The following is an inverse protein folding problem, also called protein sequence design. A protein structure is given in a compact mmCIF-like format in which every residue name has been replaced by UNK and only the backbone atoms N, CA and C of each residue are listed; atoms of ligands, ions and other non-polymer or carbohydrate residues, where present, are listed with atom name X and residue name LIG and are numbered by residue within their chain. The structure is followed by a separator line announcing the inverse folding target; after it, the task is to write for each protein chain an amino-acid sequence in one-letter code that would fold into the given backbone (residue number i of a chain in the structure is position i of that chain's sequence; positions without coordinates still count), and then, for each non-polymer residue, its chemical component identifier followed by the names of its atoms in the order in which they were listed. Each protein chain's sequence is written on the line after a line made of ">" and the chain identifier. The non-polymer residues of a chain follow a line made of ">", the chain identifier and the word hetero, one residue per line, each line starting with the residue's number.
data_IF_594468793217
#
_entry.id   IF_594468793217
#
_cell.length_a   1.000
_cell.length_b   1.000
_cell.length_c   1.000
_cell.angle_alpha   90.00
_cell.angle_beta   90.00
_cell.angle_gamma   90.00
#
_symmetry.space_group_name_H-M   'P 1'
#
loop_
_entity.id
_entity.type
_entity.pdbx_description
1 polymer ?
#
# COMPACT_ATOMS: atom_id res chain seq x y z
N UNK A 1 -3.33 -3.38 -1.82
CA UNK A 1 -3.11 -2.77 -3.21
C UNK A 1 -2.87 -1.13 -3.06
N UNK A 2 -2.48 -0.22 -3.66
CA UNK A 2 -1.96 0.90 -2.79
C UNK A 2 -1.21 1.84 -4.27
N UNK A 3 -1.01 2.82 -4.06
CA UNK A 3 -0.28 3.77 -5.23
C UNK A 3 0.88 4.60 -4.40
N UNK A 4 1.67 4.64 -5.14
CA UNK A 4 3.03 5.44 -4.83
C UNK A 4 3.72 6.24 -5.75
N UNK A 5 4.08 7.58 -5.06
CA UNK A 5 4.55 8.86 -6.11
C UNK A 5 6.01 8.71 -6.56
N UNK A 6 6.65 9.39 -7.19
CA UNK A 6 7.36 9.42 -7.13
C UNK A 6 7.83 10.37 -7.36
N UNK A 7 9.16 11.60 -7.53
CA UNK A 7 9.65 13.01 -7.56
C UNK A 7 10.77 12.63 -7.89
N UNK A 8 11.17 13.67 -8.85
CA UNK A 8 12.32 13.27 -10.09
C UNK A 8 13.46 14.18 -9.15
N UNK A 9 14.86 13.70 -8.47
CA UNK A 9 15.63 14.38 -8.21
C UNK A 9 17.21 14.53 -8.68
N UNK A 10 18.13 15.08 -8.41
CA UNK A 10 19.29 15.27 -9.24
C UNK A 10 20.25 13.81 -9.34
N UNK A 11 19.78 12.54 -8.15
CA UNK A 11 20.39 11.28 -8.31
C UNK A 11 19.41 10.39 -8.50
N UNK A 12 18.29 10.81 -9.22
CA UNK A 12 17.16 10.17 -9.87
C UNK A 12 15.74 9.82 -8.72
N UNK A 13 14.78 8.98 -9.25
CA UNK A 13 13.28 9.24 -8.51
C UNK A 13 13.29 8.44 -7.78
N UNK A 14 12.77 9.74 -6.63
CA UNK A 14 12.80 8.56 -5.09
C UNK A 14 11.25 9.11 -4.87
N UNK A 15 10.73 8.10 -4.04
CA UNK A 15 9.37 7.69 -3.98
C UNK A 15 9.18 8.47 -2.79
N UNK A 16 7.80 9.57 -2.89
CA UNK A 16 7.74 11.02 -2.21
C UNK A 16 7.09 10.44 -1.10
N UNK A 17 5.69 9.84 -1.34
CA UNK A 17 4.53 9.53 -0.32
C UNK A 17 3.69 8.22 -1.32
N UNK A 18 3.58 6.74 0.00
CA UNK A 18 2.89 6.02 -0.56
C UNK A 18 1.17 5.91 0.06
N UNK A 19 -0.11 5.75 -0.87
CA UNK A 19 -1.04 5.52 -0.02
C UNK A 19 -1.30 4.54 -0.30
N UNK A 20 -2.20 3.67 0.91
CA UNK A 20 -2.87 2.30 0.51
C UNK A 20 -4.35 2.50 0.70
N UNK A 21 -4.74 1.32 -0.02
CA UNK A 21 -6.18 1.12 -0.04
C UNK A 21 -6.27 0.80 1.52
N UNK A 22 -8.35 1.33 1.32
CA UNK A 22 -8.94 0.83 2.78
C UNK A 22 -8.25 -0.78 2.96
N UNK A 23 -8.95 -1.54 2.26
CA UNK A 23 -9.13 -3.16 2.39
C UNK A 23 -8.41 -3.43 1.50
N UNK A 24 -7.30 -4.17 2.08
CA UNK A 24 -5.86 -5.01 2.03
C UNK A 24 -6.90 -6.48 2.00
N UNK A 25 -7.16 -7.31 0.29
CA UNK A 25 -7.14 -8.52 0.76
C UNK A 25 -5.61 -9.57 1.45
N UNK A 26 -5.83 -10.78 2.05
CA UNK A 26 -5.17 -11.49 2.79
C UNK A 26 -4.18 -12.19 1.84
N UNK A 27 -4.16 -11.93 0.90
CA UNK A 27 -2.73 -11.91 -0.53
C UNK A 27 -2.34 -11.70 -0.27
N UNK A 28 -2.31 -9.81 -0.08
CA UNK A 28 -1.66 -9.11 -0.74
C UNK A 28 -0.90 -8.80 0.78
N UNK A 29 -1.21 -8.75 2.09
CA UNK A 29 -0.96 -8.80 3.21
C UNK A 29 0.02 -9.85 3.94
N UNK A 30 -0.09 -11.25 3.00
CA UNK A 30 0.77 -12.06 3.13
C UNK A 30 2.40 -11.99 2.42
N UNK A 31 2.61 -10.87 1.71
CA UNK A 31 3.77 -10.44 0.84
C UNK A 31 4.14 -9.59 1.47
N UNK A 32 3.69 -9.52 2.83
CA UNK A 32 4.54 -8.83 3.99
C UNK A 32 5.34 -9.61 5.07
N UNK A 33 4.88 -11.30 5.30
CA UNK A 33 5.20 -11.65 6.40
C UNK A 33 6.17 -13.10 5.59
N UNK A 34 7.51 -12.95 5.91
CA UNK A 34 8.04 -14.46 6.07
C UNK A 34 7.32 -15.04 6.64
N UNK A 35 6.96 -15.71 8.08
CA UNK A 35 6.23 -17.06 7.82
C UNK A 35 4.36 -16.25 8.46
N UNK A 36 4.34 -16.46 7.55
CA UNK A 36 2.31 -15.86 7.67
C UNK A 36 1.65 -16.96 8.79
N UNK A 37 1.71 -18.19 9.06
CA UNK A 37 0.81 -18.89 9.75
C UNK A 37 0.92 -18.44 11.60
N UNK A 38 2.75 -18.61 11.84
CA UNK A 38 2.89 -18.01 13.00
C UNK A 38 2.84 -16.92 12.87
N UNK A 39 2.50 -15.94 12.58
CA UNK A 39 2.24 -14.90 12.55
C UNK A 39 1.00 -13.99 13.31
N UNK A 40 1.27 -13.04 13.95
CA UNK A 40 -0.45 -12.51 14.47
C UNK A 40 -1.37 -11.41 13.29
N UNK A 41 -0.74 -11.27 12.08
CA UNK A 41 -1.26 -10.86 10.96
C UNK A 41 -1.88 -9.58 11.24
N UNK A 42 -0.55 -8.55 11.97
CA UNK A 42 -1.36 -7.23 11.97
C UNK A 42 -0.90 -6.02 10.75
N UNK A 43 -0.16 -6.95 9.62
CA UNK A 43 -0.47 -5.69 8.77
C UNK A 43 -1.24 -4.94 8.35
N UNK A 44 -1.19 -3.53 8.17
CA UNK A 44 -1.57 -2.74 7.83
C UNK A 44 -3.36 -2.06 8.18
N UNK A 45 -3.57 -3.02 9.85
CA UNK A 45 -4.98 -2.93 10.47
C UNK A 45 -5.02 -1.69 10.90
N UNK A 46 -3.90 -1.06 11.54
CA UNK A 46 -3.86 0.35 11.69
C UNK A 46 -4.13 1.42 10.63
N UNK A 47 -3.59 0.89 9.42
CA UNK A 47 -3.78 1.59 8.36
C UNK A 47 -5.36 1.62 8.11
N UNK A 48 -5.74 0.44 8.00
CA UNK A 48 -7.00 0.44 7.79
C UNK A 48 -8.21 1.53 8.57
N UNK A 49 -7.95 1.44 9.85
CA UNK A 49 -8.17 2.33 10.96
C UNK A 49 -8.41 3.69 10.65
N UNK A 50 -7.29 4.53 9.69
CA UNK A 50 -7.10 5.54 9.27
C UNK A 50 -8.37 6.34 8.21
N UNK A 51 -8.74 5.14 7.33
CA UNK A 51 -9.56 5.41 6.21
C UNK A 51 -10.98 5.63 7.36
N UNK A 52 -11.22 5.04 8.48
CA UNK A 52 -12.52 5.20 9.29
C UNK A 52 -12.51 6.43 9.95
N UNK A 53 -11.81 6.96 10.36
CA UNK A 53 -11.31 7.74 11.10
C UNK A 53 -11.69 9.57 10.40
N UNK A 54 -12.11 10.53 10.75
CA UNK A 54 -12.19 11.63 10.29
C UNK A 54 -11.23 12.70 9.81
N UNK A 55 -10.04 12.32 11.36
CA UNK A 55 -8.71 13.11 10.53
C UNK A 55 -8.25 12.46 9.85
N UNK A 56 -8.19 10.96 9.71
CA UNK A 56 -7.14 10.28 9.02
C UNK A 56 -7.56 10.06 7.70
N UNK A 57 -8.66 10.66 7.76
CA UNK A 57 -8.94 10.85 5.77
C UNK A 57 -8.30 12.18 5.21
N UNK A 58 -8.71 12.99 6.36
CA UNK A 58 -7.94 14.61 5.77
C UNK A 58 -6.39 14.12 5.91
N UNK A 59 -5.76 13.64 6.04
CA UNK A 59 -4.33 13.03 6.10
C UNK A 59 -3.75 12.45 4.85
N UNK A 60 -5.02 11.18 4.65
CA UNK A 60 -4.83 10.49 3.60
C UNK A 60 -4.98 11.42 2.04
N UNK A 61 -6.44 12.75 2.23
CA UNK A 61 -6.34 13.71 1.04
C UNK A 61 -5.27 14.76 1.42
N UNK A 62 -4.76 15.01 2.03
CA UNK A 62 -3.53 15.84 1.97
C UNK A 62 -2.45 15.12 1.74
N UNK A 63 -2.33 13.88 1.80
CA UNK A 63 -1.20 13.33 1.13
C UNK A 63 -1.22 13.05 -0.46
N UNK A 64 -3.24 12.86 -1.14
CA UNK A 64 -3.52 12.78 -1.97
C UNK A 64 -2.66 14.43 -2.70
N UNK A 65 -2.81 15.19 -2.35
CA UNK A 65 -2.52 16.85 -2.46
C UNK A 65 -1.53 16.58 -3.10
N UNK A 66 -0.31 16.18 -2.34
CA UNK A 66 0.79 16.15 -2.08
C UNK A 66 1.51 15.37 -3.85
N UNK A 67 0.94 14.11 -3.80
CA UNK A 67 1.31 12.86 -5.08
C UNK A 67 0.87 14.39 -6.01
N UNK A 68 -0.31 14.88 -6.29
CA UNK A 68 -0.58 15.64 -7.27
C UNK A 68 0.36 16.75 -8.00
N UNK A 69 0.77 17.34 -6.37
CA UNK A 69 1.35 18.65 -6.74
C UNK A 69 2.73 18.60 -7.27
N UNK A 70 3.35 17.35 -6.20
CA UNK A 70 4.97 17.61 -6.02
C UNK A 70 6.00 16.12 -7.34
N UNK A 71 4.64 15.04 -7.30
CA UNK A 71 5.21 13.98 -8.10
C UNK A 71 5.29 13.93 -9.38
N UNK A 72 6.46 13.76 -10.00
CA UNK A 72 6.67 13.75 -11.79
C UNK A 72 5.72 12.32 -12.52
N UNK A 73 6.09 11.21 -11.24
CA UNK A 73 5.16 9.72 -11.62
C UNK A 73 4.80 9.43 -10.69
N UNK A 74 3.78 8.63 -10.76
CA UNK A 74 2.85 8.08 -9.59
C UNK A 74 2.32 6.60 -10.22
N UNK A 75 2.95 5.21 -9.73
CA UNK A 75 2.55 4.30 -9.64
C UNK A 75 1.59 3.53 -8.71
N UNK A 76 0.97 2.74 -9.50
CA UNK A 76 0.14 1.46 -8.77
C UNK A 76 0.38 0.23 -8.46
N UNK A 77 0.47 0.23 -7.07
CA UNK A 77 0.29 -1.39 -6.51
C UNK A 77 0.01 -2.04 -6.66
N UNK A 78 -0.40 -2.88 -7.11
CA UNK A 78 -1.34 -4.31 -7.63
C UNK A 78 -0.37 -5.37 -6.85
N UNK A 79 -1.40 -6.57 -6.77
CA UNK A 79 -1.04 -7.71 -6.29
C UNK A 79 -1.79 -8.84 -7.43
N UNK A 80 -1.31 -10.17 -7.57
CA UNK A 80 -1.68 -11.18 -7.95
C UNK A 80 -2.65 -12.02 -7.08
N UNK A 81 -3.68 -12.42 -7.68
CA UNK A 81 -4.51 -13.47 -6.92
C UNK A 81 -4.34 -15.05 -7.03
N UNK A 82 -3.30 -15.29 -6.24
CA UNK A 82 -3.18 -17.11 -5.74
C UNK A 82 -3.19 -17.63 -5.69
N UNK A 83 -4.70 -17.91 -4.85
CA UNK A 83 -5.37 -18.61 -4.32
C UNK A 83 -5.94 -19.26 -5.56
N UNK A 84 -6.46 -18.48 -6.47
CA UNK A 84 -7.33 -18.99 -8.03
C UNK A 84 -6.76 -19.93 -8.86
N UNK A 85 -5.22 -19.90 -8.73
CA UNK A 85 -4.15 -20.61 -9.76
C UNK A 85 -4.08 -22.18 -8.79
N UNK A 86 -4.79 -22.56 -7.92
CA UNK A 86 -4.83 -23.44 -6.84
C UNK A 86 -3.81 -24.46 -6.74
N UNK A 87 -2.54 -23.41 -6.30
CA UNK A 87 -0.59 -23.95 -6.48
C UNK A 87 -0.41 -23.76 -4.93
N UNK A 88 0.32 -24.65 -4.50
CA UNK A 88 0.94 -24.78 -3.14
C UNK A 88 1.25 -23.47 -2.70
N UNK A 89 2.23 -22.43 -3.69
CA UNK A 89 2.67 -20.98 -3.12
C UNK A 89 0.99 -20.59 -2.90
N UNK A 90 1.28 -19.22 -1.95
CA UNK A 90 0.02 -18.61 -1.84
C UNK A 90 0.18 -17.07 -1.29
N UNK A 91 1.67 -16.60 -1.78
CA UNK A 91 2.03 -14.98 -1.84
C UNK A 91 2.66 -14.93 -2.92
#
# INVERSE_FOLDING_TARGET
>A
AGVTGYIDTPQGPRALTTIWAEHLSEEARRRFYSNWAKSKKKAFTKYAKKWQDEDGKKLIEADFAKLKKYCSSIRVIAHTQMKILRRRQKK
#
